data_IF_407649884496
#
_entry.id   IF_407649884496
#
_cell.length_a   1.000
_cell.length_b   1.000
_cell.length_c   1.000
_cell.angle_alpha   90.00
_cell.angle_beta   90.00
_cell.angle_gamma   90.00
#
_symmetry.space_group_name_H-M   'P 1'
#
loop_
_entity.id
_entity.type
_entity.pdbx_description
1 polymer ?
#
# COMPACT_ATOMS: atom_id res chain seq x y z
N UNK A 1 7.21 9.45 5.48
CA UNK A 1 6.25 10.69 4.68
C UNK A 1 7.51 11.07 4.10
N UNK A 2 8.48 11.33 3.91
CA UNK A 2 9.44 11.77 3.65
C UNK A 2 9.50 11.42 1.78
N UNK A 3 8.99 10.08 1.52
CA UNK A 3 9.28 9.83 0.24
C UNK A 3 8.14 10.20 -1.00
N UNK A 4 7.08 10.70 0.02
CA UNK A 4 6.25 11.02 -1.00
C UNK A 4 5.74 12.74 -1.04
N UNK A 5 6.87 13.45 0.20
CA UNK A 5 6.66 15.14 0.17
C UNK A 5 7.69 15.58 -0.72
N UNK A 6 9.22 14.51 -0.76
CA UNK A 6 9.64 14.86 -1.95
C UNK A 6 9.81 14.50 -3.43
N UNK A 7 8.46 14.33 -3.83
CA UNK A 7 7.50 14.14 -4.96
C UNK A 7 7.41 15.10 -6.02
N UNK A 8 8.20 16.11 -7.02
CA UNK A 8 7.85 17.28 -7.48
C UNK A 8 6.02 17.30 -7.52
N UNK A 9 4.91 17.79 -7.71
CA UNK A 9 4.28 18.38 -8.18
C UNK A 9 2.67 17.05 -7.65
N UNK A 10 3.04 16.72 -6.57
CA UNK A 10 1.55 15.83 -5.49
C UNK A 10 1.70 16.18 -4.12
N UNK A 11 0.29 16.32 -3.96
CA UNK A 11 -0.15 17.02 -2.56
C UNK A 11 -0.50 16.04 -2.17
N UNK A 12 -0.40 15.37 -1.22
CA UNK A 12 -0.82 14.14 -0.30
C UNK A 12 -1.75 14.73 0.27
N UNK A 13 -3.07 14.09 0.08
CA UNK A 13 -4.03 14.43 1.03
C UNK A 13 -4.31 13.63 2.39
N UNK A 14 -4.49 12.43 2.61
CA UNK A 14 -4.09 11.85 3.48
C UNK A 14 -3.51 10.30 3.50
N UNK A 15 -2.76 10.01 3.95
CA UNK A 15 -2.06 8.81 4.36
C UNK A 15 -2.14 7.85 6.12
N UNK A 16 -2.29 6.10 5.47
CA UNK A 16 -2.78 6.21 6.94
C UNK A 16 -2.23 4.31 6.61
N UNK A 17 -1.39 3.64 8.12
CA UNK A 17 -0.45 2.37 7.96
C UNK A 17 -1.49 1.47 8.92
N UNK A 18 -1.96 0.57 8.17
CA UNK A 18 -2.30 -1.14 9.04
C UNK A 18 -1.47 -1.84 9.10
N UNK A 19 -0.80 -1.96 10.38
CA UNK A 19 0.44 -2.75 10.79
C UNK A 19 -0.23 -4.24 10.77
N UNK A 20 -1.51 -4.52 10.75
CA UNK A 20 -2.27 -5.88 10.90
C UNK A 20 -3.81 -5.58 10.27
N UNK A 21 -4.03 -5.90 8.67
CA UNK A 21 -5.12 -5.88 8.14
C UNK A 21 -5.77 -7.37 8.44
N UNK A 22 -7.17 -7.09 9.00
CA UNK A 22 -8.12 -8.28 9.50
C UNK A 22 -8.26 -8.61 7.93
N UNK A 23 -8.88 -10.45 8.11
CA UNK A 23 -8.75 -10.79 6.67
C UNK A 23 -9.82 -10.29 6.13
N UNK A 24 -11.05 -9.89 6.40
CA UNK A 24 -12.34 -9.44 5.73
C UNK A 24 -11.74 -7.91 5.15
N UNK A 25 -10.99 -7.57 5.67
CA UNK A 25 -10.54 -5.91 5.18
C UNK A 25 -9.70 -6.49 3.66
N UNK A 26 -8.70 -7.38 3.50
CA UNK A 26 -7.76 -8.19 2.62
C UNK A 26 -8.90 -8.37 1.26
N UNK A 27 -10.15 -9.26 2.33
CA UNK A 27 -10.86 -9.79 0.92
C UNK A 27 -11.68 -8.96 0.52
N UNK A 28 -12.36 -8.27 0.63
CA UNK A 28 -12.91 -6.95 0.00
C UNK A 28 -12.46 -5.82 -0.63
N UNK A 29 -11.60 -5.35 0.17
CA UNK A 29 -10.43 -3.93 -0.53
C UNK A 29 -9.51 -4.91 -1.19
N UNK A 30 -9.11 -4.03 -2.17
CA UNK A 30 -7.98 -4.44 -3.51
C UNK A 30 -7.24 -4.27 -3.31
N UNK A 31 -6.37 -4.01 -1.77
CA UNK A 31 -5.02 -3.98 -0.95
C UNK A 31 -4.32 -5.94 -1.11
N UNK A 32 -5.07 -6.83 -1.36
CA UNK A 32 -4.14 -8.23 -1.88
C UNK A 32 -2.89 -8.05 -2.56
N UNK A 33 -2.43 -8.79 -2.15
CA UNK A 33 -0.87 -9.48 -3.37
C UNK A 33 -2.00 -9.67 -4.52
N UNK A 34 -1.14 -9.53 -5.76
CA UNK A 34 -1.62 -10.29 -7.07
C UNK A 34 -0.60 -10.86 -7.69
N UNK A 35 -0.66 -11.83 -8.75
CA UNK A 35 0.18 -12.66 -9.09
C UNK A 35 1.91 -11.66 -9.78
N UNK A 36 0.92 -10.09 -10.39
CA UNK A 36 1.34 -9.46 -11.30
C UNK A 36 2.87 -9.29 -9.93
N UNK A 37 2.44 -8.97 -9.31
CA UNK A 37 4.07 -8.30 -8.24
C UNK A 37 4.39 -9.47 -7.08
N UNK A 38 4.08 -10.85 -7.27
CA UNK A 38 4.43 -11.99 -6.53
C UNK A 38 6.23 -12.07 -6.27
N UNK A 39 6.78 -11.76 -8.17
CA UNK A 39 8.47 -11.74 -7.95
C UNK A 39 8.73 -10.60 -6.70
N UNK A 40 8.17 -9.11 -6.23
CA UNK A 40 8.68 -8.36 -5.07
C UNK A 40 8.37 -8.97 -3.91
N UNK A 41 7.56 -9.91 -3.92
CA UNK A 41 7.52 -10.63 -2.18
C UNK A 41 8.44 -10.92 -1.57
N UNK A 42 9.27 -12.03 -2.46
CA UNK A 42 10.42 -12.27 -1.33
C UNK A 42 11.47 -11.86 -2.07
N UNK A 43 12.11 -10.85 -1.34
CA UNK A 43 13.55 -10.57 -0.84
C UNK A 43 14.02 -11.78 -0.19
#
# INVERSE_FOLDING_TARGET
LEAAENTYGGQITDSYIIPNPNENVVAVLPIDYTNKVEQFRTL
#
